data_IF_738212296373
#
_entry.id   IF_738212296373
#
_cell.length_a   1.000
_cell.length_b   1.000
_cell.length_c   1.000
_cell.angle_alpha   90.00
_cell.angle_beta   90.00
_cell.angle_gamma   90.00
#
_symmetry.space_group_name_H-M   'P 1'
#
loop_
_entity.id
_entity.type
_entity.pdbx_description
1 polymer ?
2 non-polymer ?
3 water ?
#
# COMPACT_ATOMS: atom_id res chain seq x y z
N UNK A 1 -16.25 -10.80 -1.21
CA UNK A 1 -15.79 -9.74 -2.19
C UNK A 1 -14.30 -9.41 -2.03
N UNK A 2 -13.75 -9.42 -0.81
CA UNK A 2 -12.32 -9.02 -0.61
C UNK A 2 -11.42 -10.25 -0.60
N UNK A 3 -12.00 -11.45 -0.61
CA UNK A 3 -11.20 -12.62 -0.22
C UNK A 3 -9.99 -12.88 -1.11
N UNK A 4 -10.01 -12.53 -2.38
CA UNK A 4 -8.81 -12.88 -3.15
C UNK A 4 -7.61 -11.97 -2.82
N UNK A 5 -7.84 -10.85 -2.11
CA UNK A 5 -6.76 -10.01 -1.63
C UNK A 5 -6.11 -10.55 -0.38
N UNK A 6 -6.76 -11.47 0.34
CA UNK A 6 -6.31 -11.87 1.66
C UNK A 6 -5.06 -12.73 1.55
N UNK A 7 -4.18 -12.61 2.52
CA UNK A 7 -2.99 -13.42 2.63
C UNK A 7 -1.76 -12.60 2.80
N UNK A 8 -0.62 -13.25 2.60
CA UNK A 8 0.70 -12.68 2.78
C UNK A 8 1.34 -12.49 1.40
N UNK A 9 1.85 -11.30 1.16
CA UNK A 9 2.33 -10.84 -0.14
C UNK A 9 3.71 -10.25 0.01
N UNK A 10 4.59 -10.52 -0.96
CA UNK A 10 5.97 -10.07 -0.95
C UNK A 10 6.23 -9.20 -2.15
N UNK A 11 6.92 -8.06 -1.98
CA UNK A 11 7.24 -7.18 -3.11
C UNK A 11 8.24 -7.87 -4.04
N UNK A 12 7.90 -7.89 -5.36
CA UNK A 12 8.72 -8.47 -6.46
C UNK A 12 9.05 -7.51 -7.61
N UNK A 13 8.44 -6.32 -7.69
CA UNK A 13 8.74 -5.33 -8.75
C UNK A 13 8.33 -3.97 -8.23
N UNK A 14 9.09 -2.89 -8.47
CA UNK A 14 8.65 -1.54 -8.14
C UNK A 14 9.11 -0.59 -9.24
N UNK A 15 8.16 0.27 -9.66
CA UNK A 15 8.41 1.30 -10.68
C UNK A 15 7.96 2.65 -10.12
N UNK A 16 8.86 3.62 -10.17
CA UNK A 16 8.56 5.02 -9.85
C UNK A 16 8.24 5.26 -8.36
N UNK A 17 8.70 4.40 -7.47
CA UNK A 17 8.42 4.67 -6.04
C UNK A 17 9.17 5.92 -5.57
N UNK A 18 10.39 6.17 -6.08
CA UNK A 18 11.06 7.39 -5.69
C UNK A 18 10.26 8.63 -6.11
N UNK A 19 9.69 8.62 -7.30
CA UNK A 19 8.86 9.73 -7.74
C UNK A 19 7.72 9.96 -6.73
N UNK A 20 7.04 8.88 -6.38
CA UNK A 20 5.89 8.98 -5.46
C UNK A 20 6.33 9.54 -4.10
N UNK A 21 7.39 8.98 -3.52
CA UNK A 21 7.86 9.45 -2.24
C UNK A 21 8.31 10.92 -2.31
N UNK A 22 8.99 11.27 -3.36
CA UNK A 22 9.45 12.66 -3.47
C UNK A 22 8.27 13.61 -3.57
N UNK A 23 7.23 13.21 -4.30
CA UNK A 23 6.03 14.05 -4.43
C UNK A 23 5.38 14.31 -3.04
N UNK A 24 5.45 13.31 -2.18
CA UNK A 24 4.95 13.41 -0.80
C UNK A 24 5.91 14.16 0.12
N UNK A 25 7.06 14.61 -0.35
CA UNK A 25 8.00 15.36 0.49
C UNK A 25 8.89 14.48 1.34
N UNK A 26 9.00 13.19 1.04
CA UNK A 26 9.89 12.30 1.80
C UNK A 26 11.35 12.70 1.50
N UNK A 27 12.17 12.81 2.52
CA UNK A 27 13.56 13.19 2.36
C UNK A 27 14.44 12.16 1.69
N UNK A 28 15.59 12.63 1.15
CA UNK A 28 16.42 11.77 0.32
C UNK A 28 16.79 10.49 1.03
N UNK A 29 17.18 10.58 2.29
CA UNK A 29 17.77 9.40 2.99
C UNK A 29 16.70 8.34 3.16
N UNK A 30 15.49 8.75 3.48
CA UNK A 30 14.38 7.78 3.60
C UNK A 30 14.07 7.18 2.25
N UNK A 31 13.98 8.02 1.22
CA UNK A 31 13.75 7.48 -0.14
C UNK A 31 14.81 6.42 -0.41
N UNK A 32 16.03 6.73 -0.08
CA UNK A 32 17.17 5.87 -0.48
C UNK A 32 17.00 4.49 0.13
N UNK A 33 16.68 4.36 1.41
CA UNK A 33 16.47 3.02 2.02
C UNK A 33 15.22 2.35 1.44
N UNK A 34 14.15 3.11 1.28
CA UNK A 34 12.88 2.54 0.81
C UNK A 34 13.08 1.97 -0.60
N UNK A 35 13.99 2.49 -1.40
CA UNK A 35 14.19 2.01 -2.80
C UNK A 35 14.79 0.60 -2.82
N UNK A 36 15.36 0.12 -1.73
CA UNK A 36 16.13 -1.15 -1.52
C UNK A 36 15.39 -2.04 -0.51
N UNK A 37 14.17 -1.68 -0.12
CA UNK A 37 13.42 -2.47 0.87
C UNK A 37 12.35 -3.24 0.10
N UNK A 38 12.14 -4.45 0.58
CA UNK A 38 11.09 -5.35 -0.01
C UNK A 38 10.09 -5.73 1.06
N UNK A 39 9.03 -4.95 1.22
CA UNK A 39 8.09 -5.22 2.27
C UNK A 39 7.27 -6.48 2.04
N UNK A 40 6.71 -6.93 3.16
CA UNK A 40 5.66 -7.95 3.19
C UNK A 40 4.37 -7.31 3.60
N UNK A 41 3.32 -7.54 2.84
CA UNK A 41 1.97 -7.03 3.14
C UNK A 41 1.11 -8.23 3.56
N UNK A 42 0.43 -8.10 4.70
CA UNK A 42 -0.45 -9.15 5.21
C UNK A 42 -1.85 -8.56 5.31
N UNK A 43 -2.80 -9.17 4.66
CA UNK A 43 -4.20 -8.69 4.65
C UNK A 43 -5.07 -9.79 5.21
N UNK A 44 -5.76 -9.50 6.29
CA UNK A 44 -6.63 -10.49 6.98
C UNK A 44 -7.98 -9.85 7.26
N UNK A 45 -9.01 -10.70 7.34
CA UNK A 45 -10.33 -10.19 7.74
C UNK A 45 -10.85 -10.97 8.94
N UNK A 46 -11.68 -10.27 9.70
CA UNK A 46 -12.44 -10.84 10.81
C UNK A 46 -13.81 -10.16 10.73
N UNK A 47 -14.79 -10.87 10.19
CA UNK A 47 -16.05 -10.23 9.89
C UNK A 47 -15.87 -9.11 8.90
N UNK A 48 -16.41 -7.95 9.25
CA UNK A 48 -16.33 -6.78 8.37
C UNK A 48 -15.06 -5.98 8.60
N UNK A 49 -14.17 -6.44 9.47
CA UNK A 49 -12.94 -5.66 9.75
C UNK A 49 -11.76 -6.27 9.01
N UNK A 50 -11.14 -5.49 8.12
CA UNK A 50 -9.86 -5.85 7.48
C UNK A 50 -8.74 -5.29 8.35
N UNK A 51 -7.63 -6.02 8.37
CA UNK A 51 -6.38 -5.53 8.94
C UNK A 51 -5.29 -5.72 7.87
N UNK A 52 -4.56 -4.65 7.64
CA UNK A 52 -3.50 -4.60 6.60
C UNK A 52 -2.21 -4.21 7.30
N UNK A 53 -1.29 -5.19 7.37
CA UNK A 53 0.03 -5.01 7.95
C UNK A 53 1.03 -4.82 6.83
N UNK A 54 1.99 -3.92 6.99
CA UNK A 54 3.12 -3.77 6.07
C UNK A 54 4.38 -3.83 6.89
N UNK A 55 5.21 -4.83 6.61
CA UNK A 55 6.40 -5.12 7.42
C UNK A 55 7.67 -4.95 6.58
N UNK A 56 8.68 -4.39 7.19
CA UNK A 56 9.99 -4.34 6.53
C UNK A 56 11.07 -4.19 7.56
N UNK A 57 12.30 -4.25 7.02
CA UNK A 57 13.54 -3.92 7.79
C UNK A 57 13.67 -2.44 8.20
N UNK A 58 12.86 -1.54 7.68
CA UNK A 58 12.96 -0.10 7.88
C UNK A 58 11.79 0.42 8.68
N UNK A 59 10.59 0.14 8.27
CA UNK A 59 9.40 0.66 8.98
C UNK A 59 8.30 -0.39 8.87
N UNK A 60 7.49 -0.46 9.92
CA UNK A 60 6.27 -1.27 9.94
C UNK A 60 5.04 -0.34 10.05
N UNK A 61 3.92 -0.78 9.48
CA UNK A 61 2.64 -0.16 9.72
C UNK A 61 1.62 -1.25 9.93
N UNK A 62 0.44 -0.80 10.53
CA UNK A 62 -0.73 -1.66 10.61
C UNK A 62 -1.96 -0.75 10.67
N UNK A 63 -2.95 -1.06 9.85
CA UNK A 63 -4.24 -0.38 9.89
C UNK A 63 -5.35 -1.42 9.96
N UNK A 64 -6.45 -1.07 10.62
CA UNK A 64 -7.69 -1.85 10.58
C UNK A 64 -8.82 -0.92 10.17
N UNK A 65 -9.75 -1.45 9.37
CA UNK A 65 -10.81 -0.63 8.81
C UNK A 65 -11.94 -1.52 8.38
N UNK A 66 -13.10 -0.88 8.25
CA UNK A 66 -14.27 -1.47 7.61
C UNK A 66 -14.42 -0.81 6.23
N UNK A 67 -14.71 -1.58 5.19
CA UNK A 67 -14.90 -0.99 3.87
C UNK A 67 -16.00 0.07 3.98
N UNK A 68 -15.72 1.22 3.34
CA UNK A 68 -16.73 2.25 3.23
C UNK A 68 -16.91 3.12 4.47
N UNK A 69 -16.04 2.98 5.46
CA UNK A 69 -16.13 3.76 6.70
C UNK A 69 -14.80 4.48 6.93
N UNK A 70 -14.85 5.79 7.05
CA UNK A 70 -13.64 6.59 7.23
C UNK A 70 -12.93 6.20 8.52
N UNK A 71 -11.60 6.28 8.49
CA UNK A 71 -10.76 6.04 9.67
C UNK A 71 -9.59 7.00 9.66
N UNK A 72 -9.08 7.29 10.84
CA UNK A 72 -7.83 8.04 10.98
C UNK A 72 -6.66 7.11 10.76
N UNK A 73 -5.62 7.61 10.10
CA UNK A 73 -4.42 6.83 9.79
C UNK A 73 -3.19 7.72 9.95
N UNK A 74 -2.12 7.13 10.45
CA UNK A 74 -0.80 7.77 10.47
C UNK A 74 0.10 6.95 9.58
N UNK A 75 0.49 7.51 8.44
CA UNK A 75 1.17 6.74 7.41
C UNK A 75 2.62 6.45 7.79
N UNK A 76 3.28 5.64 6.95
CA UNK A 76 4.66 5.25 7.21
C UNK A 76 5.59 6.45 7.29
N UNK A 77 5.27 7.48 6.49
CA UNK A 77 5.99 8.74 6.45
C UNK A 77 5.39 9.81 7.38
N UNK A 78 4.57 9.39 8.32
CA UNK A 78 4.09 10.24 9.43
C UNK A 78 3.09 11.30 9.00
N UNK A 79 2.39 11.10 7.91
CA UNK A 79 1.23 11.96 7.59
C UNK A 79 0.01 11.49 8.40
N UNK A 80 -0.71 12.45 8.98
CA UNK A 80 -1.97 12.18 9.69
C UNK A 80 -3.12 12.46 8.73
N UNK A 81 -3.76 11.40 8.26
CA UNK A 81 -4.69 11.45 7.15
C UNK A 81 -6.04 10.91 7.56
N UNK A 82 -7.06 11.29 6.78
CA UNK A 82 -8.40 10.73 6.83
C UNK A 82 -8.49 9.74 5.68
N UNK A 83 -8.80 8.50 5.96
CA UNK A 83 -8.75 7.41 4.98
C UNK A 83 -10.09 6.72 4.83
N UNK A 84 -10.28 6.17 3.64
CA UNK A 84 -11.42 5.28 3.40
C UNK A 84 -10.99 4.26 2.34
N UNK A 85 -11.42 3.03 2.53
CA UNK A 85 -11.10 1.95 1.59
C UNK A 85 -12.42 1.38 1.08
N UNK A 86 -12.48 1.19 -0.25
CA UNK A 86 -13.69 0.77 -0.98
C UNK A 86 -13.31 -0.27 -2.04
N UNK A 87 -14.25 -1.12 -2.47
CA UNK A 87 -14.08 -1.95 -3.65
C UNK A 87 -14.73 -1.25 -4.82
N UNK A 88 -14.04 -1.17 -5.93
CA UNK A 88 -14.51 -0.43 -7.11
C UNK A 88 -14.01 -1.22 -8.32
N UNK A 89 -14.89 -1.83 -9.06
CA UNK A 89 -14.47 -2.63 -10.21
C UNK A 89 -13.61 -3.78 -9.83
N UNK A 90 -13.79 -4.32 -8.63
CA UNK A 90 -12.97 -5.41 -8.14
C UNK A 90 -11.63 -4.99 -7.55
N UNK A 91 -11.31 -3.71 -7.59
CA UNK A 91 -10.07 -3.19 -7.04
C UNK A 91 -10.32 -2.65 -5.63
N UNK A 92 -9.31 -2.81 -4.79
CA UNK A 92 -9.35 -2.29 -3.45
C UNK A 92 -8.77 -0.86 -3.50
N UNK A 93 -9.60 0.17 -3.31
CA UNK A 93 -9.20 1.57 -3.49
C UNK A 93 -9.11 2.23 -2.12
N UNK A 94 -7.91 2.64 -1.69
CA UNK A 94 -7.61 3.33 -0.41
C UNK A 94 -7.31 4.80 -0.73
N UNK A 95 -8.17 5.73 -0.32
CA UNK A 95 -8.02 7.18 -0.51
C UNK A 95 -7.61 7.80 0.80
N UNK A 96 -6.53 8.58 0.79
CA UNK A 96 -6.06 9.35 1.96
C UNK A 96 -6.19 10.83 1.65
N UNK A 97 -6.66 11.58 2.64
CA UNK A 97 -6.89 13.04 2.53
C UNK A 97 -6.21 13.73 3.70
N UNK A 98 -5.45 14.80 3.44
CA UNK A 98 -4.84 15.60 4.51
C UNK A 98 -4.44 16.93 3.92
N UNK A 99 -4.63 18.01 4.67
CA UNK A 99 -4.15 19.34 4.22
C UNK A 99 -4.70 19.71 2.82
N UNK A 100 -5.88 19.21 2.50
CA UNK A 100 -6.46 19.42 1.15
C UNK A 100 -5.85 18.57 0.03
N UNK A 101 -4.83 17.77 0.32
CA UNK A 101 -4.20 16.84 -0.64
C UNK A 101 -4.93 15.52 -0.61
N UNK A 102 -4.68 14.74 -1.64
CA UNK A 102 -5.15 13.37 -1.73
C UNK A 102 -4.07 12.50 -2.32
N UNK A 103 -4.06 11.24 -1.89
CA UNK A 103 -3.32 10.19 -2.61
C UNK A 103 -4.17 8.95 -2.61
N UNK A 104 -4.03 8.14 -3.66
CA UNK A 104 -4.73 6.88 -3.76
C UNK A 104 -3.74 5.73 -3.82
N UNK A 105 -4.14 4.64 -3.18
CA UNK A 105 -3.42 3.38 -3.15
C UNK A 105 -4.44 2.36 -3.69
N UNK A 106 -4.24 1.90 -4.91
CA UNK A 106 -5.22 1.03 -5.58
C UNK A 106 -4.60 -0.32 -5.78
N UNK A 107 -5.27 -1.37 -5.30
CA UNK A 107 -4.78 -2.74 -5.43
C UNK A 107 -5.70 -3.53 -6.35
N UNK A 108 -5.09 -4.15 -7.37
CA UNK A 108 -5.78 -4.92 -8.41
C UNK A 108 -5.12 -6.28 -8.49
N UNK A 109 -5.87 -7.37 -8.68
CA UNK A 109 -5.32 -8.72 -8.83
C UNK A 109 -5.24 -9.04 -10.32
N UNK A 110 -4.05 -9.31 -10.81
CA UNK A 110 -3.82 -9.64 -12.24
C UNK A 110 -2.96 -10.91 -12.28
N UNK A 111 -3.55 -11.96 -12.83
CA UNK A 111 -2.87 -13.25 -12.95
C UNK A 111 -2.30 -13.69 -11.61
N UNK A 112 -3.09 -13.52 -10.54
CA UNK A 112 -2.72 -13.96 -9.17
C UNK A 112 -1.69 -13.11 -8.48
N UNK A 113 -1.21 -12.04 -9.11
CA UNK A 113 -0.29 -11.07 -8.49
C UNK A 113 -1.12 -9.86 -8.04
N UNK A 114 -0.64 -9.20 -7.02
CA UNK A 114 -1.30 -8.02 -6.52
C UNK A 114 -0.50 -6.79 -6.95
N UNK A 115 -1.18 -5.97 -7.71
CA UNK A 115 -0.58 -4.76 -8.28
C UNK A 115 -1.12 -3.58 -7.50
N UNK A 116 -0.20 -2.85 -6.88
CA UNK A 116 -0.47 -1.66 -6.09
C UNK A 116 -0.05 -0.44 -6.89
N UNK A 117 -1.00 0.43 -7.20
CA UNK A 117 -0.74 1.66 -7.91
C UNK A 117 -0.93 2.82 -6.92
N UNK A 118 0.14 3.61 -6.78
CA UNK A 118 0.20 4.73 -5.83
C UNK A 118 0.24 6.02 -6.64
N UNK A 119 -0.71 6.94 -6.43
CA UNK A 119 -0.76 8.17 -7.20
C UNK A 119 -0.80 9.36 -6.25
N UNK A 120 0.06 10.32 -6.47
CA UNK A 120 0.04 11.60 -5.71
C UNK A 120 0.55 12.66 -6.68
N UNK A 121 -0.14 13.77 -6.78
CA UNK A 121 0.24 14.78 -7.77
C UNK A 121 0.21 14.16 -9.14
N UNK A 122 1.29 14.27 -9.87
CA UNK A 122 1.41 13.61 -11.15
C UNK A 122 2.13 12.27 -11.09
N UNK A 123 2.70 11.94 -9.95
CA UNK A 123 3.51 10.72 -9.78
C UNK A 123 2.62 9.50 -9.71
N UNK A 124 3.00 8.46 -10.46
CA UNK A 124 2.31 7.20 -10.51
C UNK A 124 3.34 6.09 -10.34
N UNK A 125 3.21 5.35 -9.25
CA UNK A 125 4.10 4.24 -8.92
C UNK A 125 3.34 2.94 -8.98
N UNK A 126 3.96 1.92 -9.55
CA UNK A 126 3.37 0.60 -9.65
C UNK A 126 4.26 -0.41 -8.93
N UNK A 127 3.71 -1.12 -7.96
CA UNK A 127 4.44 -2.11 -7.20
C UNK A 127 3.72 -3.42 -7.30
N UNK A 128 4.49 -4.46 -7.54
CA UNK A 128 3.94 -5.78 -7.75
C UNK A 128 4.31 -6.69 -6.59
N UNK A 129 3.30 -7.36 -6.07
CA UNK A 129 3.43 -8.28 -4.95
C UNK A 129 3.04 -9.70 -5.36
N UNK A 130 3.81 -10.64 -4.82
CA UNK A 130 3.60 -12.09 -5.06
C UNK A 130 3.14 -12.81 -3.79
N UNK A 131 2.14 -13.69 -3.88
CA UNK A 131 1.57 -14.32 -2.66
C UNK A 131 2.58 -15.32 -2.15
N UNK A 132 2.78 -15.32 -0.84
CA UNK A 132 3.53 -16.32 -0.04
C UNK A 132 2.56 -17.42 0.44
N UNK A 133 2.91 -18.70 0.16
CA UNK A 133 2.16 -19.91 0.51
C UNK A 133 1.95 -20.02 1.99
#
# INVERSE_FOLDING_TARGET
>A
MVDAFLGTWKLVDSKNFDDYMKSLGVGFATRQVASMTKPTTIIEKNGDILTLKTHSTFKNTEISFKLGVEFDETTADDRKVKSIVTLDGGKLVHLQKWDGQETTLVRELIDGKLILTLTHGTAVCTRTYEKEA
#
